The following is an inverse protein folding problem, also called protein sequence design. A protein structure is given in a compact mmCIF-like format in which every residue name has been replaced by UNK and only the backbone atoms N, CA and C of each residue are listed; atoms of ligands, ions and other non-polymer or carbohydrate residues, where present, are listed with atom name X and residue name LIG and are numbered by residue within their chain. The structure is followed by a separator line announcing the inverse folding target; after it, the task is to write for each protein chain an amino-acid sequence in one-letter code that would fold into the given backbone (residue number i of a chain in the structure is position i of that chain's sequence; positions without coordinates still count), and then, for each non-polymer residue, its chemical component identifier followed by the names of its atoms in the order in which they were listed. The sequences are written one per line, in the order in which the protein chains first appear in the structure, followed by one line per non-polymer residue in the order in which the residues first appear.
data_IF_636397145872
#
_entry.id   IF_636397145872
#
_cell.length_a   1.000
_cell.length_b   1.000
_cell.length_c   1.000
_cell.angle_alpha   90.00
_cell.angle_beta   90.00
_cell.angle_gamma   90.00
#
_symmetry.space_group_name_H-M   'P 1'
#
loop_
_entity.id
_entity.type
_entity.pdbx_description
1 polymer ?
#
# COMPACT_ATOMS: atom_id res chain seq x y z
N UNK A 1 -24.15 -9.25 -8.90
CA UNK A 1 -23.45 -8.47 -8.96
C UNK A 1 -23.99 -7.00 -7.87
N UNK A 2 -22.77 -6.51 -7.02
CA UNK A 2 -23.30 -6.11 -5.54
C UNK A 2 -23.40 -4.64 -6.31
N UNK A 3 -24.57 -3.59 -5.81
CA UNK A 3 -25.16 -2.61 -6.50
C UNK A 3 -24.10 -1.28 -5.49
N UNK A 4 -24.29 -0.10 -6.07
CA UNK A 4 -23.68 1.22 -5.58
C UNK A 4 -23.96 1.21 -3.76
N UNK A 5 -25.24 1.32 -3.09
CA UNK A 5 -25.65 1.23 -2.84
C UNK A 5 -25.06 0.10 -1.59
N UNK A 6 -24.79 -1.19 -1.57
CA UNK A 6 -24.17 -1.91 -1.12
C UNK A 6 -22.66 -1.89 -0.77
N UNK A 7 -22.22 -0.84 -2.21
CA UNK A 7 -20.70 -0.98 -1.90
C UNK A 7 -20.68 0.44 -0.66
N UNK A 8 -21.58 1.09 -0.66
CA UNK A 8 -21.20 2.60 0.34
C UNK A 8 -21.34 1.56 2.16
N UNK A 9 -22.71 0.92 1.94
CA UNK A 9 -22.74 0.39 2.94
C UNK A 9 -21.84 -0.78 3.56
N UNK A 10 -21.00 -1.47 2.20
CA UNK A 10 -19.76 -2.21 3.01
C UNK A 10 -18.62 -1.29 3.96
N UNK A 11 -18.32 -0.17 3.00
CA UNK A 11 -17.24 1.32 2.67
C UNK A 11 -17.64 1.71 4.64
N UNK A 12 -18.70 1.81 5.10
CA UNK A 12 -18.91 2.33 6.28
C UNK A 12 -18.76 1.94 7.77
N UNK A 13 -19.21 -0.25 6.60
CA UNK A 13 -18.59 -0.64 8.26
C UNK A 13 -16.90 -0.75 8.30
N UNK A 14 -16.64 -0.86 7.30
CA UNK A 14 -14.91 -0.87 7.05
C UNK A 14 -14.54 0.08 8.05
N UNK A 15 -15.03 1.50 7.38
CA UNK A 15 -14.61 2.71 8.47
C UNK A 15 -15.17 2.86 9.94
N UNK A 16 -15.77 2.32 10.18
CA UNK A 16 -16.55 1.85 11.24
C UNK A 16 -15.57 1.05 12.40
N UNK A 17 -14.98 -0.28 11.96
CA UNK A 17 -14.27 -1.12 12.70
C UNK A 17 -12.79 -0.59 13.09
N UNK A 18 -12.65 -0.68 14.75
CA UNK A 18 -11.78 -0.19 14.96
C UNK A 18 -10.29 -1.12 14.98
N UNK A 19 -10.82 -2.10 14.34
CA UNK A 19 -9.56 -2.92 13.53
C UNK A 19 -8.80 -2.06 12.53
N UNK A 20 -9.09 -1.28 11.52
CA UNK A 20 -8.80 -0.53 10.42
C UNK A 20 -8.75 0.66 11.01
N UNK A 21 -7.85 1.17 11.04
CA UNK A 21 -7.07 2.09 11.13
C UNK A 21 -6.31 3.05 10.46
N UNK A 22 -6.78 4.17 9.81
CA UNK A 22 -5.43 5.73 9.00
C UNK A 22 -4.54 5.66 9.84
N UNK A 23 -3.39 5.60 9.11
CA UNK A 23 -2.21 6.10 9.48
C UNK A 23 -1.60 6.92 8.94
N UNK A 24 -1.29 8.46 9.42
CA UNK A 24 -0.88 9.14 8.24
C UNK A 24 0.58 8.83 7.94
N UNK A 25 0.69 9.61 6.64
CA UNK A 25 2.66 9.29 6.40
C UNK A 25 3.15 9.79 7.09
N UNK A 26 4.32 9.08 7.01
CA UNK A 26 5.59 8.60 7.87
C UNK A 26 6.61 10.03 7.36
N UNK A 27 6.86 11.00 8.77
CA UNK A 27 7.90 12.22 7.67
C UNK A 27 9.05 12.07 7.41
N UNK A 28 9.71 10.71 7.27
CA UNK A 28 10.51 10.19 7.04
C UNK A 28 10.76 9.39 5.59
N UNK A 29 9.79 9.69 5.02
CA UNK A 29 9.38 8.35 3.73
C UNK A 29 9.83 8.75 2.70
N UNK A 30 10.61 10.09 2.39
CA UNK A 30 10.56 10.46 1.18
C UNK A 30 12.12 10.12 0.49
N UNK A 31 13.21 9.59 1.78
CA UNK A 31 14.41 8.83 1.46
C UNK A 31 14.41 7.40 0.56
N UNK A 32 13.42 6.60 1.44
CA UNK A 32 12.68 5.38 1.02
C UNK A 32 12.42 5.20 0.05
N UNK A 33 11.33 6.83 -0.28
CA UNK A 33 10.22 6.58 -1.53
C UNK A 33 11.71 6.69 -2.89
N UNK A 34 12.38 7.42 -2.58
CA UNK A 34 13.19 7.49 -3.69
C UNK A 34 14.32 6.49 -3.90
N UNK A 35 14.81 5.76 -2.61
CA UNK A 35 15.19 4.30 -2.75
C UNK A 35 14.79 3.29 -3.43
N UNK A 36 13.10 3.19 -3.42
CA UNK A 36 12.55 2.44 -3.87
C UNK A 36 12.29 2.50 -5.21
N UNK A 37 11.99 3.96 -5.84
CA UNK A 37 11.88 4.30 -6.97
C UNK A 37 12.75 4.60 -8.11
N UNK A 38 14.04 4.15 -7.40
CA UNK A 38 15.27 3.95 -8.53
C UNK A 38 15.45 3.19 -9.44
N UNK A 39 14.50 2.45 -9.95
CA UNK A 39 14.26 1.51 -11.05
C UNK A 39 14.18 2.47 -12.20
N UNK A 40 15.02 1.75 -13.22
CA UNK A 40 14.91 2.18 -14.80
C UNK A 40 13.59 2.36 -15.71
N UNK A 41 13.17 2.09 -15.13
CA UNK A 41 11.72 2.30 -16.23
C UNK A 41 10.78 2.92 -15.58
N UNK A 42 10.24 4.03 -16.21
CA UNK A 42 9.69 5.07 -16.33
C UNK A 42 8.20 4.38 -16.55
N UNK A 43 7.07 3.85 -15.32
CA UNK A 43 6.08 3.90 -15.24
C UNK A 43 4.99 4.08 -13.91
N UNK A 44 3.83 5.05 -14.45
CA UNK A 44 3.25 5.33 -13.08
C UNK A 44 2.70 3.78 -12.01
N UNK A 45 2.67 2.68 -12.19
CA UNK A 45 2.35 1.75 -11.38
C UNK A 45 4.31 1.42 -10.33
N UNK A 46 5.14 2.15 -11.03
CA UNK A 46 6.71 1.60 -10.41
C UNK A 46 6.19 2.46 -9.25
N UNK A 47 5.65 4.05 -9.38
CA UNK A 47 6.04 4.75 -8.54
C UNK A 47 4.57 4.62 -7.44
N UNK A 48 3.80 4.08 -7.67
CA UNK A 48 2.99 3.95 -6.82
C UNK A 48 2.95 2.74 -5.43
N UNK A 49 3.88 1.49 -6.12
CA UNK A 49 4.33 0.45 -5.69
C UNK A 49 5.40 1.01 -4.71
N UNK A 50 6.31 1.32 -5.23
CA UNK A 50 7.13 2.57 -4.19
C UNK A 50 6.87 3.08 -3.13
N UNK A 51 5.61 3.82 -3.41
CA UNK A 51 5.19 4.52 -2.10
C UNK A 51 4.29 3.37 -1.18
N UNK A 52 3.88 2.80 -1.34
CA UNK A 52 3.59 1.18 -0.73
C UNK A 52 4.45 0.93 0.01
N UNK A 53 5.71 0.25 -0.36
CA UNK A 53 6.63 0.01 -0.34
C UNK A 53 7.66 0.51 1.23
N UNK A 54 7.92 2.19 0.55
CA UNK A 54 7.92 3.01 1.38
C UNK A 54 7.54 3.44 2.66
N UNK A 55 6.24 3.29 2.79
CA UNK A 55 4.99 3.94 3.54
C UNK A 55 5.18 2.25 4.86
N UNK A 56 5.43 1.18 4.25
CA UNK A 56 4.78 0.16 5.15
C UNK A 56 6.37 -0.06 5.84
N UNK A 57 7.35 0.29 4.82
CA UNK A 57 9.11 -0.03 5.23
C UNK A 57 9.13 1.29 6.73
N UNK A 58 8.78 2.24 6.56
CA UNK A 58 8.96 3.14 7.40
C UNK A 58 8.37 3.54 8.34
N UNK A 59 6.68 2.83 8.70
CA UNK A 59 5.85 2.53 9.30
C UNK A 59 5.82 1.11 10.23
N UNK A 60 7.15 0.30 9.61
CA UNK A 60 7.45 -0.48 10.26
C UNK A 60 5.85 -2.11 10.01
N UNK A 61 5.22 -1.92 8.64
CA UNK A 61 4.29 -2.67 8.24
C UNK A 61 4.53 -3.71 7.48
N UNK A 62 3.99 -4.94 7.88
CA UNK A 62 3.71 -5.70 6.37
C UNK A 62 2.82 -5.42 5.18
N UNK A 63 3.51 -5.51 3.99
CA UNK A 63 2.05 -5.45 2.68
C UNK A 63 1.88 -6.66 2.40
N UNK A 64 0.41 -6.14 2.75
CA UNK A 64 -0.25 -7.27 2.05
C UNK A 64 -1.09 -6.93 0.85
N UNK A 65 -0.81 -8.06 -0.15
CA UNK A 65 -1.40 -7.95 -1.73
C UNK A 65 -1.58 -8.53 -2.38
N UNK A 66 -2.73 -8.40 -3.17
CA UNK A 66 -2.79 -9.82 -4.86
C UNK A 66 -2.38 -9.26 -5.81
N UNK A 67 -1.63 -8.17 -5.76
CA UNK A 67 -0.27 -7.79 -6.74
C UNK A 67 0.98 -8.63 -7.30
N UNK A 68 1.38 -9.77 -8.01
CA UNK A 68 2.30 -10.43 -8.08
C UNK A 68 3.45 -9.46 -8.65
N UNK A 69 3.69 -8.18 -8.96
CA UNK A 69 4.37 -7.80 -9.20
C UNK A 69 5.40 -7.31 -8.18
N UNK A 70 4.76 -7.05 -6.91
CA UNK A 70 5.53 -6.91 -5.79
C UNK A 70 6.24 -7.70 -4.75
N UNK A 71 6.05 -9.02 -5.35
CA UNK A 71 6.88 -10.09 -5.07
C UNK A 71 8.54 -10.10 -4.58
N UNK A 72 9.02 -9.25 -5.65
CA UNK A 72 10.38 -9.45 -5.56
C UNK A 72 10.52 -8.01 -5.12
N UNK A 73 10.54 -7.16 -4.61
CA UNK A 73 10.34 -6.13 -4.09
C UNK A 73 10.88 -5.85 -2.58
N UNK A 74 10.59 -7.58 -1.53
CA UNK A 74 11.32 -7.07 -0.19
C UNK A 74 10.56 -8.06 0.63
N UNK A 75 11.40 -8.53 2.29
CA UNK A 75 10.87 -9.53 2.74
C UNK A 75 9.38 -8.81 3.45
N UNK A 76 9.57 -7.88 3.50
CA UNK A 76 8.03 -7.01 4.25
C UNK A 76 6.82 -7.12 3.04
N UNK A 77 6.58 -8.17 1.85
CA UNK A 77 5.90 -8.15 1.09
C UNK A 77 5.18 -9.16 1.16
N UNK A 78 3.64 -9.19 1.87
CA UNK A 78 3.11 -10.64 1.77
C UNK A 78 2.14 -10.94 0.45
N UNK A 79 2.29 -11.69 -0.45
CA UNK A 79 1.46 -11.72 -1.86
C UNK A 79 0.59 -12.93 -1.71
N UNK A 80 -0.80 -12.74 -1.50
CA UNK A 80 -1.79 -13.79 -1.28
C UNK A 80 -2.03 -14.47 -2.76
#
# INVERSE_FOLDING_TARGET
MRKIPEAWDLWDKVCADERVAYLSEPEAIEPEFRRQSRLGTSSPKVWADAYLLAFATMAGLKLVTFDGALRSRGSEVFVL
#
